data_IF_203136785420
#
_entry.id   IF_203136785420
#
_cell.length_a   1.000
_cell.length_b   1.000
_cell.length_c   1.000
_cell.angle_alpha   90.00
_cell.angle_beta   90.00
_cell.angle_gamma   90.00
#
_symmetry.space_group_name_H-M   'P 1'
#
loop_
_entity.id
_entity.type
_entity.pdbx_description
1 polymer ?
#
# COMPACT_ATOMS: atom_id res chain seq x y z
N UNK A 1 -27.44 15.43 5.26
CA UNK A 1 -26.12 14.77 4.44
C UNK A 1 -24.55 14.04 4.61
N UNK A 2 -24.22 14.13 5.42
CA UNK A 2 -23.30 13.67 6.38
C UNK A 2 -23.37 12.09 6.73
N UNK A 3 -24.63 12.12 7.29
CA UNK A 3 -24.86 10.54 7.73
C UNK A 3 -25.15 9.52 6.61
N UNK A 4 -25.96 10.21 5.75
CA UNK A 4 -26.00 9.57 4.39
C UNK A 4 -24.56 8.85 3.37
N UNK A 5 -23.76 10.33 3.58
CA UNK A 5 -22.53 9.33 2.59
C UNK A 5 -21.67 8.40 3.35
N UNK A 6 -21.48 8.85 4.70
CA UNK A 6 -20.86 7.72 5.53
C UNK A 6 -21.46 6.39 5.46
N UNK A 7 -22.65 6.19 5.55
CA UNK A 7 -23.23 4.88 5.32
C UNK A 7 -23.33 4.37 3.72
N UNK A 8 -23.29 5.17 2.81
CA UNK A 8 -22.86 4.25 1.60
C UNK A 8 -21.56 4.43 1.31
N UNK A 9 -21.01 4.59 1.89
CA UNK A 9 -19.21 4.47 1.45
C UNK A 9 -18.76 3.16 2.54
N UNK A 10 -19.63 2.51 3.97
CA UNK A 10 -19.30 1.87 4.43
C UNK A 10 -19.98 0.27 4.35
N UNK A 11 -21.08 0.61 3.37
CA UNK A 11 -21.83 -0.38 2.46
C UNK A 11 -20.94 -0.48 1.48
N UNK A 12 -20.29 0.28 0.37
CA UNK A 12 -19.70 0.10 -0.49
C UNK A 12 -17.87 -0.74 -0.36
N UNK A 13 -17.39 -0.09 0.75
CA UNK A 13 -16.74 -1.11 1.53
C UNK A 13 -16.60 -2.49 1.70
N UNK A 14 -17.85 -2.44 2.44
CA UNK A 14 -18.38 -4.05 3.12
C UNK A 14 -18.55 -4.80 1.53
N UNK A 15 -19.16 -4.58 0.45
CA UNK A 15 -19.76 -5.14 -0.84
C UNK A 15 -18.24 -5.38 -1.28
N UNK A 16 -17.01 -4.41 -1.33
CA UNK A 16 -15.70 -5.17 -1.81
C UNK A 16 -15.25 -5.88 -0.96
N UNK A 17 -15.22 -5.60 0.31
CA UNK A 17 -15.04 -7.17 1.44
C UNK A 17 -15.30 -8.14 0.88
N UNK A 18 -16.81 -8.18 0.73
CA UNK A 18 -17.63 -9.27 0.40
C UNK A 18 -17.30 -10.26 -1.23
N UNK A 19 -16.87 -8.88 -2.21
CA UNK A 19 -16.20 -9.46 -3.50
C UNK A 19 -14.75 -9.93 -3.82
N UNK A 20 -13.97 -9.01 -2.77
CA UNK A 20 -12.54 -9.97 -2.65
C UNK A 20 -12.50 -11.18 -2.32
N UNK A 21 -13.72 -11.69 -0.83
CA UNK A 21 -13.84 -12.67 -0.52
C UNK A 21 -13.91 -13.95 -1.02
N UNK A 22 -15.12 -13.54 -2.47
CA UNK A 22 -15.08 -14.49 -3.55
C UNK A 22 -14.39 -14.96 -4.19
N UNK A 23 -13.87 -13.34 -4.95
CA UNK A 23 -12.42 -13.85 -5.71
C UNK A 23 -11.36 -14.87 -5.06
N UNK A 24 -11.42 -14.80 -3.88
CA UNK A 24 -9.97 -15.31 -3.29
C UNK A 24 -10.26 -16.98 -3.72
N UNK A 25 -11.62 -17.16 -3.70
CA UNK A 25 -12.54 -18.84 -3.34
C UNK A 25 -12.45 -19.05 -5.06
N UNK A 26 -12.43 -18.85 -6.17
CA UNK A 26 -12.39 -18.78 -7.63
C UNK A 26 -11.28 -19.33 -8.01
N UNK A 27 -11.14 -20.62 -7.65
CA UNK A 27 -10.23 -21.67 -8.10
C UNK A 27 -10.33 -21.10 -9.93
N UNK A 28 -9.13 -20.78 -9.96
CA UNK A 28 -8.92 -21.03 -12.04
C UNK A 28 -9.46 -22.00 -12.20
N UNK A 29 -10.17 -21.99 -13.65
CA UNK A 29 -10.30 -23.61 -14.19
C UNK A 29 -9.11 -23.81 -14.78
N UNK A 30 -8.33 -24.98 -14.39
CA UNK A 30 -6.97 -25.38 -14.75
C UNK A 30 -7.34 -25.93 -16.48
N UNK A 31 -6.72 -24.54 -17.19
CA UNK A 31 -6.61 -25.11 -18.29
C UNK A 31 -5.33 -26.24 -18.74
N UNK A 32 -6.17 -26.96 -19.18
CA UNK A 32 -5.23 -28.63 -19.22
C UNK A 32 -3.89 -28.09 -19.80
N UNK A 33 -2.80 -28.90 -19.43
CA UNK A 33 -1.28 -28.23 -20.31
C UNK A 33 -1.45 -29.15 -21.51
N UNK A 34 -1.03 -28.17 -22.25
CA UNK A 34 -1.04 -28.69 -23.93
C UNK A 34 0.45 -29.76 -23.58
N UNK A 35 0.20 -30.61 -24.69
CA UNK A 35 1.36 -31.92 -24.84
C UNK A 35 2.62 -31.08 -25.34
N UNK A 36 3.55 -31.21 -24.57
CA UNK A 36 5.18 -31.01 -25.29
C UNK A 36 5.27 -30.61 -27.12
N UNK A 37 5.54 -29.78 -27.37
CA UNK A 37 5.47 -29.51 -28.76
C UNK A 37 6.81 -30.30 -29.56
N UNK A 38 7.39 -30.42 -28.44
CA UNK A 38 8.96 -30.49 -29.38
C UNK A 38 9.03 -32.37 -29.04
N UNK A 39 9.70 -33.37 -30.40
CA UNK A 39 9.77 -34.68 -30.47
C UNK A 39 11.30 -35.10 -29.24
N UNK A 40 12.09 -33.93 -29.46
CA UNK A 40 12.88 -34.58 -28.22
C UNK A 40 12.61 -34.11 -26.29
N UNK A 41 11.03 -34.08 -26.32
CA UNK A 41 11.07 -34.26 -25.12
C UNK A 41 10.45 -32.31 -24.75
N UNK A 42 10.09 -32.25 -23.90
CA UNK A 42 10.03 -30.81 -22.73
C UNK A 42 10.59 -31.16 -21.25
N UNK A 43 10.84 -29.90 -20.98
CA UNK A 43 11.27 -29.57 -19.47
C UNK A 43 10.22 -28.71 -18.78
N UNK A 44 9.81 -29.00 -17.70
CA UNK A 44 9.09 -27.83 -16.97
C UNK A 44 9.59 -27.08 -16.15
N UNK A 45 10.01 -25.85 -16.04
CA UNK A 45 10.60 -24.93 -15.63
C UNK A 45 10.11 -23.77 -14.45
N UNK A 46 9.73 -24.55 -12.98
CA UNK A 46 8.93 -23.36 -12.64
C UNK A 46 9.60 -22.47 -11.99
N UNK A 47 9.08 -21.23 -11.82
CA UNK A 47 9.69 -20.10 -11.04
C UNK A 47 9.10 -19.73 -9.87
N UNK A 48 9.91 -19.33 -8.58
CA UNK A 48 9.55 -19.49 -7.38
C UNK A 48 10.42 -18.45 -6.53
N UNK A 49 9.86 -17.35 -6.66
CA UNK A 49 10.08 -15.69 -6.35
C UNK A 49 9.95 -15.50 -5.08
N UNK A 50 10.16 -14.83 -3.91
CA UNK A 50 10.10 -14.45 -3.00
C UNK A 50 9.84 -15.53 -2.07
N UNK A 51 9.13 -15.12 -0.81
CA UNK A 51 8.59 -15.64 -0.33
C UNK A 51 8.08 -17.46 -0.29
N UNK A 52 8.18 -18.87 0.03
CA UNK A 52 7.34 -19.49 -0.35
C UNK A 52 6.57 -19.43 1.09
N UNK A 53 5.06 -19.04 0.29
CA UNK A 53 3.18 -18.04 0.97
C UNK A 53 2.67 -20.24 0.64
N UNK A 54 1.33 -19.77 1.22
CA UNK A 54 0.62 -21.12 0.35
C UNK A 54 0.26 -20.42 -0.85
N UNK A 55 0.50 -19.55 -1.47
CA UNK A 55 -0.05 -19.03 -2.76
C UNK A 55 0.93 -19.57 -3.57
N UNK A 56 2.39 -19.55 -3.33
CA UNK A 56 3.67 -20.03 -3.89
C UNK A 56 3.84 -22.01 -4.07
N UNK A 57 3.49 -22.13 -3.03
CA UNK A 57 3.30 -23.65 -2.00
C UNK A 57 2.10 -24.51 -2.94
N UNK A 58 1.00 -23.99 -3.20
CA UNK A 58 -0.51 -24.13 -3.97
C UNK A 58 -0.15 -23.80 -5.52
N UNK A 59 0.75 -23.01 -6.23
CA UNK A 59 0.91 -22.96 -7.71
C UNK A 59 2.33 -23.84 -8.15
N UNK A 60 3.33 -23.96 -7.07
CA UNK A 60 4.08 -25.09 -7.32
C UNK A 60 3.31 -26.61 -7.53
N UNK A 61 2.65 -27.06 -6.96
CA UNK A 61 1.88 -28.42 -6.28
C UNK A 61 1.17 -28.16 -7.33
N UNK A 62 -0.06 -27.71 -7.96
CA UNK A 62 -0.71 -27.78 -9.51
C UNK A 62 0.49 -27.93 -10.29
N UNK A 63 1.51 -26.44 -10.47
CA UNK A 63 2.48 -26.40 -12.09
C UNK A 63 3.16 -27.83 -11.97
N UNK A 64 3.39 -28.62 -10.52
CA UNK A 64 4.38 -29.96 -11.33
C UNK A 64 3.27 -31.01 -11.59
N UNK A 65 2.01 -31.05 -10.69
CA UNK A 65 1.05 -32.21 -10.99
C UNK A 65 0.48 -32.12 -11.94
N UNK A 66 0.09 -30.74 -12.53
CA UNK A 66 -0.46 -31.17 -14.05
C UNK A 66 0.01 -31.54 -15.37
N UNK A 67 2.17 -31.67 -14.73
CA UNK A 67 2.56 -31.98 -16.17
C UNK A 67 3.23 -33.33 -15.62
N UNK A 68 3.12 -33.91 -14.45
CA UNK A 68 3.86 -35.21 -14.21
C UNK A 68 2.98 -36.52 -15.30
N UNK A 69 1.64 -36.09 -15.83
CA UNK A 69 0.96 -37.42 -16.71
C UNK A 69 1.03 -37.06 -18.17
N UNK A 70 1.88 -35.66 -18.41
CA UNK A 70 1.32 -35.33 -19.82
C UNK A 70 2.55 -35.70 -20.10
N UNK A 71 2.14 -36.69 -21.93
CA UNK A 71 3.31 -37.59 -22.59
C UNK A 71 4.21 -36.33 -23.34
N UNK A 72 5.67 -36.67 -23.02
CA UNK A 72 6.43 -35.81 -23.92
C UNK A 72 7.37 -34.88 -22.77
N UNK A 73 6.73 -34.68 -21.27
CA UNK A 73 7.69 -34.09 -20.47
C UNK A 73 8.78 -35.00 -19.95
N UNK A 74 9.94 -34.82 -19.60
CA UNK A 74 11.37 -35.58 -18.86
C UNK A 74 11.41 -35.13 -17.84
N UNK A 75 11.14 -33.92 -17.30
CA UNK A 75 11.25 -33.74 -15.87
C UNK A 75 11.12 -31.82 -15.35
N UNK A 76 10.93 -32.15 -14.46
CA UNK A 76 10.25 -30.83 -13.77
C UNK A 76 11.45 -29.70 -12.70
N UNK A 77 11.61 -28.45 -12.80
CA UNK A 77 13.42 -27.89 -12.13
C UNK A 77 11.99 -27.00 -11.65
N UNK A 78 12.51 -26.50 -10.62
CA UNK A 78 11.86 -25.58 -9.52
C UNK A 78 13.38 -23.97 -9.88
N UNK A 79 13.29 -23.46 -10.41
CA UNK A 79 13.64 -21.85 -10.77
C UNK A 79 13.79 -21.19 -9.27
N UNK A 80 14.49 -21.08 -8.25
CA UNK A 80 14.50 -20.58 -7.15
C UNK A 80 14.87 -19.23 -6.79
N UNK A 81 14.46 -18.20 -6.45
CA UNK A 81 14.54 -17.00 -5.48
C UNK A 81 14.44 -16.56 -4.73
N UNK A 82 14.46 -17.41 -3.53
CA UNK A 82 13.51 -16.92 -2.13
C UNK A 82 13.97 -16.59 -1.34
N UNK A 83 13.59 -15.73 -0.57
CA UNK A 83 14.26 -14.81 1.01
C UNK A 83 13.67 -15.92 2.23
N UNK A 84 13.01 -17.01 1.94
CA UNK A 84 12.44 -17.85 3.10
C UNK A 84 10.91 -18.50 2.72
N UNK A 85 10.78 -19.40 3.96
CA UNK A 85 9.23 -19.97 3.63
C UNK A 85 8.29 -19.28 4.87
N UNK A 86 7.01 -18.96 4.65
CA UNK A 86 6.29 -18.38 5.37
C UNK A 86 4.94 -19.57 6.02
N UNK A 87 4.67 -20.75 5.00
CA UNK A 87 3.88 -21.38 5.04
C UNK A 87 4.73 -22.61 6.68
N UNK A 88 3.39 -22.95 7.26
CA UNK A 88 3.98 -23.73 8.27
C UNK A 88 4.41 -24.93 8.12
N UNK A 89 5.39 -25.44 9.17
CA UNK A 89 6.56 -26.97 8.56
C UNK A 89 5.85 -28.22 7.99
N UNK A 90 4.49 -28.30 8.54
CA UNK A 90 3.34 -29.18 8.33
C UNK A 90 3.52 -29.11 6.72
N UNK A 91 2.91 -27.58 6.40
CA UNK A 91 2.46 -27.29 4.62
C UNK A 91 3.91 -27.74 3.83
N UNK A 92 4.81 -27.47 4.52
CA UNK A 92 6.27 -27.59 3.74
C UNK A 92 6.58 -28.89 3.48
N UNK A 93 6.64 -29.96 4.78
CA UNK A 93 6.88 -30.98 4.47
C UNK A 93 5.73 -31.65 3.41
N UNK A 94 4.61 -31.31 3.53
CA UNK A 94 3.43 -32.08 2.59
C UNK A 94 4.38 -31.12 1.02
N UNK A 95 4.45 -30.15 0.82
CA UNK A 95 5.03 -29.69 -0.08
C UNK A 95 5.96 -30.51 -0.81
N UNK A 96 6.96 -30.83 0.08
CA UNK A 96 8.85 -31.36 -0.31
C UNK A 96 7.98 -33.08 -0.81
N UNK A 97 7.23 -33.30 0.15
CA UNK A 97 6.52 -34.95 -0.28
C UNK A 97 5.81 -34.98 -1.49
N UNK A 98 4.91 -33.98 -1.59
CA UNK A 98 4.24 -33.85 -2.83
C UNK A 98 5.10 -34.02 -4.12
N UNK A 99 6.02 -33.16 -4.13
CA UNK A 99 7.46 -33.14 -4.85
C UNK A 99 8.27 -34.19 -5.54
N UNK A 100 8.38 -35.22 -4.32
CA UNK A 100 9.60 -36.18 -4.67
C UNK A 100 8.63 -37.43 -4.58
N UNK A 101 7.59 -37.84 -4.21
CA UNK A 101 6.46 -38.84 -5.13
C UNK A 101 5.68 -38.96 -6.47
N UNK A 102 5.99 -37.55 -6.77
CA UNK A 102 6.14 -37.34 -8.39
C UNK A 102 6.38 -38.29 -9.34
N UNK A 103 6.32 -39.04 -10.26
CA UNK A 103 6.75 -39.86 -11.57
C UNK A 103 7.61 -39.06 -12.32
N UNK A 104 7.44 -38.23 -12.27
CA UNK A 104 8.88 -36.92 -13.00
C UNK A 104 9.20 -36.42 -11.78
N UNK A 105 11.02 -36.53 -12.32
CA UNK A 105 11.75 -36.30 -11.50
C UNK A 105 11.50 -34.94 -11.17
N UNK A 106 11.88 -34.16 -9.63
CA UNK A 106 11.84 -32.88 -10.17
C UNK A 106 13.12 -32.46 -9.04
N UNK A 107 13.60 -31.37 -9.44
CA UNK A 107 14.78 -30.60 -8.96
C UNK A 107 15.05 -29.53 -9.07
N UNK A 108 15.85 -29.05 -8.01
CA UNK A 108 16.22 -27.51 -7.67
C UNK A 108 17.24 -26.72 -8.51
N UNK A 109 17.11 -25.45 -8.66
CA UNK A 109 18.29 -24.53 -9.68
C UNK A 109 17.58 -23.40 -8.92
N UNK A 110 19.27 -23.13 -8.06
CA UNK A 110 19.12 -21.52 -7.06
C UNK A 110 19.55 -20.66 -8.33
N UNK A 111 19.11 -19.76 -9.12
CA UNK A 111 18.89 -18.88 -10.09
C UNK A 111 17.80 -18.44 -10.35
N UNK A 112 18.71 -16.93 -11.55
CA UNK A 112 19.96 -16.99 -11.66
C UNK A 112 21.03 -16.23 -11.11
N UNK A 113 21.96 -15.84 -11.29
CA UNK A 113 23.37 -15.38 -10.66
C UNK A 113 22.88 -14.11 -9.75
N UNK A 114 22.86 -14.27 -8.58
CA UNK A 114 22.53 -13.08 -7.45
C UNK A 114 21.53 -14.25 -6.98
N UNK A 115 20.67 -14.91 -7.66
CA UNK A 115 19.35 -15.33 -6.36
C UNK A 115 19.69 -16.07 -4.99
N UNK A 116 19.14 -16.71 -4.22
CA UNK A 116 19.08 -17.21 -2.82
C UNK A 116 17.77 -18.02 -2.94
N UNK A 117 18.02 -19.05 -1.76
CA UNK A 117 17.55 -19.81 -0.91
C UNK A 117 17.55 -20.04 0.42
N UNK A 118 16.93 -19.24 1.38
CA UNK A 118 16.73 -18.93 2.74
C UNK A 118 16.09 -19.29 3.96
N UNK A 119 16.03 -19.68 5.01
CA UNK A 119 14.80 -20.43 5.68
C UNK A 119 14.42 -22.09 4.94
N UNK A 120 12.96 -21.67 4.74
CA UNK A 120 12.31 -23.21 4.77
C UNK A 120 12.91 -23.45 3.02
N UNK A 121 13.09 -22.11 2.20
CA UNK A 121 13.30 -22.74 0.86
C UNK A 121 14.80 -23.34 0.39
N UNK A 122 16.11 -23.16 2.03
CA UNK A 122 17.05 -23.74 1.41
C UNK A 122 16.96 -25.23 1.53
N UNK A 123 15.59 -25.24 2.93
CA UNK A 123 15.76 -26.64 2.90
C UNK A 123 14.79 -27.76 2.06
N UNK A 124 13.63 -26.40 1.21
CA UNK A 124 13.07 -27.92 0.04
C UNK A 124 14.37 -27.45 -1.11
N UNK A 125 14.78 -26.55 -1.37
CA UNK A 125 16.04 -26.31 -2.21
C UNK A 125 17.32 -28.18 -2.03
N UNK A 126 17.14 -28.07 -0.70
CA UNK A 126 17.98 -29.19 -0.72
C UNK A 126 17.16 -30.49 -0.38
N UNK A 127 15.78 -30.53 -0.18
CA UNK A 127 15.60 -31.85 -0.69
C UNK A 127 15.54 -32.93 -1.95
N UNK A 128 16.00 -31.68 -3.03
CA UNK A 128 15.40 -31.65 -4.25
C UNK A 128 16.53 -31.88 -5.54
N UNK A 129 17.67 -32.45 -4.70
CA UNK A 129 19.33 -32.69 -5.50
C UNK A 129 19.31 -31.18 -6.72
N UNK A 130 19.81 -30.38 -5.67
CA UNK A 130 20.23 -29.00 -6.02
C UNK A 130 21.48 -28.97 -7.08
N UNK A 131 21.23 -27.63 -7.77
CA UNK A 131 22.31 -27.26 -8.37
C UNK A 131 22.11 -25.55 -7.90
N UNK A 132 23.43 -24.86 -7.95
CA UNK A 132 23.47 -23.40 -7.84
C UNK A 132 23.72 -22.75 -9.05
N UNK A 133 23.78 -21.67 -9.78
CA UNK A 133 24.16 -20.58 -10.09
C UNK A 133 25.04 -19.11 -9.77
N UNK A 134 26.28 -19.12 -10.24
CA UNK A 134 27.09 -18.26 -9.87
C UNK A 134 27.11 -17.28 -9.36
N UNK A 135 27.26 -16.94 -8.18
CA UNK A 135 26.97 -15.69 -7.15
C UNK A 135 25.72 -16.01 -6.10
N UNK A 136 25.08 -16.72 -6.20
CA UNK A 136 24.15 -17.31 -5.99
C UNK A 136 24.99 -17.96 -3.91
N UNK A 137 23.21 -17.64 -2.89
CA UNK A 137 23.47 -17.79 -1.98
C UNK A 137 22.39 -18.85 -1.24
N UNK A 138 22.73 -19.89 -0.31
CA UNK A 138 21.86 -20.77 0.31
C UNK A 138 22.01 -20.62 1.96
N UNK A 139 21.27 -20.82 3.23
CA UNK A 139 21.12 -21.01 4.04
C UNK A 139 20.45 -20.25 4.96
N UNK A 140 20.51 -19.46 5.98
CA UNK A 140 19.90 -18.76 7.26
C UNK A 140 18.29 -19.41 6.91
N UNK A 141 18.52 -21.23 7.73
CA UNK A 141 17.73 -21.99 7.82
C UNK A 141 16.61 -21.07 9.09
N UNK A 142 17.84 -21.15 10.06
CA UNK A 142 17.06 -21.18 11.39
C UNK A 142 16.46 -22.43 12.12
N UNK A 143 15.52 -22.38 12.22
CA UNK A 143 14.92 -23.96 13.22
C UNK A 143 14.48 -24.88 12.15
N UNK A 144 14.82 -26.19 11.87
CA UNK A 144 14.58 -26.71 10.75
C UNK A 144 13.02 -26.91 10.79
N UNK A 145 12.92 -26.93 9.27
CA UNK A 145 11.05 -27.37 9.58
C UNK A 145 10.58 -28.47 8.57
N UNK A 146 11.73 -29.52 8.59
CA UNK A 146 11.45 -30.64 7.73
C UNK A 146 11.08 -31.69 8.37
N UNK A 147 10.90 -32.73 8.44
CA UNK A 147 10.06 -33.82 9.25
C UNK A 147 11.85 -34.82 9.88
N UNK A 148 12.58 -34.57 10.63
CA UNK A 148 13.77 -35.23 10.89
C UNK A 148 13.38 -36.54 10.89
N UNK A 149 12.53 -38.06 10.94
CA UNK A 149 12.11 -38.68 10.75
C UNK A 149 12.15 -39.26 9.69
N UNK A 150 11.55 -37.98 8.41
CA UNK A 150 11.92 -38.90 7.02
C UNK A 150 13.17 -38.45 6.22
N UNK A 151 13.29 -36.92 6.61
CA UNK A 151 14.68 -36.26 5.93
C UNK A 151 15.77 -36.01 7.03
N UNK A 152 16.05 -36.70 7.80
CA UNK A 152 17.20 -36.84 9.23
C UNK A 152 18.25 -36.17 8.70
N UNK A 153 19.12 -37.34 7.94
CA UNK A 153 20.51 -36.42 7.06
C UNK A 153 20.26 -35.47 6.05
N UNK A 154 19.39 -35.06 5.64
CA UNK A 154 19.03 -33.74 5.15
C UNK A 154 18.98 -32.70 6.49
N UNK A 155 18.46 -32.81 7.37
CA UNK A 155 17.88 -31.58 8.35
C UNK A 155 19.25 -31.60 9.44
N UNK A 156 20.30 -32.68 9.18
CA UNK A 156 21.11 -32.64 10.09
C UNK A 156 22.23 -32.16 8.99
N UNK A 157 22.15 -32.29 7.72
CA UNK A 157 23.12 -31.45 7.41
C UNK A 157 23.08 -29.76 7.10
N UNK A 158 21.66 -29.35 6.99
CA UNK A 158 21.11 -28.09 6.74
C UNK A 158 21.53 -27.65 8.35
N UNK A 159 21.02 -28.06 9.30
CA UNK A 159 20.96 -27.42 10.76
C UNK A 159 22.57 -27.31 11.37
N UNK A 160 23.00 -28.09 11.05
CA UNK A 160 24.65 -27.85 11.23
C UNK A 160 25.33 -27.39 10.59
N UNK A 161 25.41 -27.00 9.41
CA UNK A 161 25.78 -26.21 8.42
C UNK A 161 25.25 -24.65 8.00
N UNK A 162 23.99 -24.63 8.04
CA UNK A 162 23.29 -23.47 7.15
C UNK A 162 22.12 -22.87 8.45
N UNK A 163 22.12 -23.23 9.52
CA UNK A 163 21.21 -22.65 10.90
C UNK A 163 21.72 -21.22 10.81
N UNK A 164 22.48 -20.41 11.03
CA UNK A 164 22.21 -19.03 11.36
C UNK A 164 23.48 -18.42 10.22
N UNK A 165 23.84 -19.15 8.95
CA UNK A 165 25.22 -18.53 8.05
C UNK A 165 24.29 -18.75 7.19
N UNK A 166 24.82 -17.92 5.70
CA UNK A 166 24.83 -18.21 4.31
C UNK A 166 25.89 -18.13 3.69
N UNK A 167 25.96 -19.21 3.01
CA UNK A 167 26.79 -19.48 1.77
C UNK A 167 26.84 -19.51 0.72
N UNK A 168 28.14 -19.37 -0.24
CA UNK A 168 27.83 -19.15 -1.86
C UNK A 168 28.04 -20.62 -2.21
N UNK A 169 27.63 -20.17 -3.48
CA UNK A 169 27.90 -21.57 -4.40
C UNK A 169 28.80 -22.56 -4.69
N UNK A 170 29.97 -21.86 -4.14
CA UNK A 170 31.18 -22.65 -3.85
C UNK A 170 31.43 -23.63 -2.75
N UNK A 171 31.02 -22.76 -1.91
CA UNK A 171 31.01 -23.00 -0.57
C UNK A 171 29.90 -24.66 -0.23
N UNK A 172 28.75 -24.50 -0.83
CA UNK A 172 27.81 -25.08 -1.37
C UNK A 172 28.16 -26.50 -1.67
N UNK A 173 28.41 -26.17 -2.62
CA UNK A 173 28.95 -27.25 -3.58
C UNK A 173 30.51 -28.15 -2.74
N UNK A 174 31.29 -27.76 -2.10
CA UNK A 174 32.27 -27.83 -1.01
C UNK A 174 31.71 -28.78 -0.12
N UNK A 175 30.58 -28.17 0.56
CA UNK A 175 29.68 -28.93 1.24
C UNK A 175 29.29 -30.24 0.85
N UNK A 176 28.78 -30.34 -0.09
CA UNK A 176 27.91 -31.60 -0.71
C UNK A 176 26.62 -31.07 -0.37
N UNK A 177 25.97 -29.82 -0.56
CA UNK A 177 24.34 -29.07 -0.82
C UNK A 177 24.33 -28.69 -1.59
N UNK A 178 24.97 -28.78 -3.04
CA UNK A 178 25.33 -28.45 -4.07
C UNK A 178 25.17 -29.61 -5.08
N UNK A 179 24.90 -30.02 -5.82
CA UNK A 179 25.37 -31.12 -6.63
C UNK A 179 26.57 -30.62 -7.77
N UNK A 180 26.63 -29.05 -7.94
CA UNK A 180 27.51 -28.39 -9.46
C UNK A 180 26.75 -26.82 -9.28
N UNK A 181 27.65 -26.25 -9.69
CA UNK A 181 27.43 -25.07 -9.94
C UNK A 181 26.79 -24.92 -11.68
N UNK A 182 25.79 -24.27 -11.90
CA UNK A 182 25.57 -24.31 -13.09
C UNK A 182 25.18 -22.85 -13.62
N UNK A 183 25.57 -22.47 -14.48
CA UNK A 183 25.60 -20.87 -15.02
C UNK A 183 24.09 -20.69 -15.48
N UNK A 184 23.38 -21.29 -16.21
CA UNK A 184 21.94 -21.11 -16.80
C UNK A 184 21.38 -22.63 -16.23
N UNK A 185 19.86 -22.18 -16.57
CA UNK A 185 18.81 -23.27 -16.68
C UNK A 185 19.33 -24.25 -17.71
N UNK A 186 19.88 -23.86 -18.80
CA UNK A 186 20.29 -25.08 -20.03
C UNK A 186 21.06 -25.77 -19.18
N UNK A 187 22.32 -25.30 -18.83
CA UNK A 187 23.01 -26.16 -17.89
C UNK A 187 22.73 -27.25 -17.08
N UNK A 188 21.97 -26.78 -16.30
CA UNK A 188 21.56 -27.65 -14.96
C UNK A 188 20.48 -28.98 -15.85
N UNK A 189 19.85 -28.52 -16.84
CA UNK A 189 19.24 -29.12 -17.29
C UNK A 189 20.31 -30.48 -17.82
N UNK A 190 20.79 -30.20 -19.16
CA UNK A 190 21.93 -30.97 -19.29
C UNK A 190 22.69 -32.08 -18.57
N UNK A 191 23.28 -30.99 -17.31
CA UNK A 191 24.24 -31.85 -16.45
C UNK A 191 22.94 -33.27 -15.98
N UNK A 192 21.80 -33.44 -15.84
CA UNK A 192 20.25 -34.15 -15.04
C UNK A 192 21.30 -35.43 -16.10
N UNK A 193 21.38 -36.00 -17.39
CA UNK A 193 21.67 -37.15 -17.57
C UNK A 193 20.39 -37.53 -18.18
N UNK A 194 18.73 -36.81 -18.09
CA UNK A 194 17.68 -37.04 -18.17
C UNK A 194 17.22 -36.67 -19.99
N UNK A 195 17.44 -36.22 -20.02
CA UNK A 195 17.03 -34.93 -21.27
C UNK A 195 17.94 -35.30 -22.68
N UNK A 196 17.36 -34.92 -23.70
CA UNK A 196 17.95 -35.38 -24.64
C UNK A 196 18.68 -34.06 -25.29
N UNK A 197 20.05 -34.62 -25.92
CA UNK A 197 21.47 -33.42 -25.93
C UNK A 197 21.84 -34.03 -26.92
N UNK A 198 22.65 -33.21 -27.83
CA UNK A 198 23.60 -33.52 -29.26
C UNK A 198 24.96 -32.71 -28.47
N UNK A 199 26.16 -32.99 -28.85
CA UNK A 199 27.88 -33.11 -28.89
C UNK A 199 27.61 -32.38 -30.04
N UNK A 200 28.06 -30.84 -29.97
CA UNK A 200 28.74 -30.71 -30.60
C UNK A 200 29.95 -29.83 -30.33
N UNK A 201 30.18 -29.10 -31.53
CA UNK A 201 31.84 -28.20 -31.29
C UNK A 201 31.62 -26.50 -31.32
N UNK A 202 32.06 -26.53 -30.59
CA UNK A 202 31.93 -24.64 -30.35
C UNK A 202 33.15 -24.21 -31.83
N UNK A 203 33.15 -23.03 -31.72
CA UNK A 203 33.75 -22.07 -32.46
C UNK A 203 35.42 -22.20 -32.28
N UNK A 204 35.66 -22.75 -31.09
CA UNK A 204 36.88 -22.33 -30.47
C UNK A 204 37.85 -24.07 -30.61
N UNK A 205 36.49 -24.90 -31.55
CA UNK A 205 37.09 -26.59 -31.42
C UNK A 205 36.57 -27.13 -30.04
N UNK A 206 35.97 -26.90 -29.57
CA UNK A 206 35.88 -27.56 -27.89
C UNK A 206 34.57 -28.18 -27.85
N UNK A 207 34.87 -29.77 -27.81
CA UNK A 207 33.04 -29.76 -27.55
C UNK A 207 32.29 -29.54 -26.63
N UNK A 208 31.19 -29.13 -26.87
CA UNK A 208 29.79 -28.84 -26.52
C UNK A 208 28.68 -30.13 -26.27
N UNK A 209 27.71 -29.60 -24.79
CA UNK A 209 26.13 -30.25 -25.15
C UNK A 209 25.48 -28.95 -25.48
N UNK A 210 24.79 -29.11 -26.56
CA UNK A 210 23.61 -28.59 -26.97
C UNK A 210 22.37 -29.34 -26.38
N UNK A 211 21.43 -28.70 -25.68
CA UNK A 211 20.21 -28.85 -25.24
C UNK A 211 19.26 -29.09 -26.11
N UNK A 212 18.45 -30.33 -26.97
CA UNK A 212 17.57 -30.79 -27.60
C UNK A 212 16.33 -30.30 -27.13
N UNK A 213 15.86 -30.83 -25.63
CA UNK A 213 14.75 -30.12 -25.39
C UNK A 213 14.32 -29.33 -25.03
N UNK A 214 13.31 -28.97 -25.11
CA UNK A 214 12.73 -27.46 -24.93
C UNK A 214 11.84 -27.11 -23.48
N UNK A 215 13.25 -25.94 -22.79
CA UNK A 215 12.52 -25.20 -21.12
C UNK A 215 11.40 -24.92 -21.30
N UNK A 216 10.42 -25.08 -21.08
CA UNK A 216 8.84 -24.24 -20.67
C UNK A 216 9.06 -23.61 -19.50
N UNK A 217 9.25 -22.24 -19.12
CA UNK A 217 9.16 -21.96 -18.28
C UNK A 217 7.49 -21.01 -17.86
N UNK A 218 7.44 -21.31 -16.55
CA UNK A 218 6.07 -20.93 -16.14
C UNK A 218 5.94 -20.07 -14.78
N UNK A 219 5.54 -19.13 -14.43
CA UNK A 219 5.54 -18.28 -13.41
C UNK A 219 4.18 -18.30 -12.67
N UNK A 220 3.72 -17.27 -11.27
CA UNK A 220 2.48 -17.09 -10.98
C UNK A 220 2.27 -16.44 -12.46
N UNK A 221 0.74 -16.41 -12.50
CA UNK A 221 0.04 -15.83 -13.18
C UNK A 221 0.01 -14.15 -12.45
N UNK A 222 -0.58 -13.10 -13.07
CA UNK A 222 -0.44 -11.74 -12.73
C UNK A 222 -1.49 -11.64 -11.53
N UNK A 223 -2.72 -12.01 -11.32
CA UNK A 223 -3.30 -11.61 -10.39
C UNK A 223 -3.00 -12.24 -8.96
N UNK A 224 -2.31 -13.49 -9.52
CA UNK A 224 -1.82 -14.39 -8.13
C UNK A 224 -0.71 -13.80 -7.61
N UNK A 225 0.35 -13.70 -8.44
CA UNK A 225 1.28 -12.15 -8.45
C UNK A 225 1.33 -11.39 -7.31
N UNK A 226 0.06 -10.61 -8.15
CA UNK A 226 -0.33 -8.79 -6.86
C UNK A 226 -0.43 -9.62 -5.30
N UNK A 227 -1.11 -10.52 -5.12
CA UNK A 227 -1.80 -11.46 -3.95
C UNK A 227 -0.83 -11.79 -3.03
N UNK A 228 0.29 -12.20 -4.01
CA UNK A 228 1.45 -12.87 -3.27
C UNK A 228 2.40 -11.83 -2.87
N UNK A 229 2.63 -10.69 -3.98
CA UNK A 229 3.01 -9.36 -3.80
C UNK A 229 2.69 -8.81 -2.27
N UNK A 230 1.30 -8.77 -1.92
CA UNK A 230 1.08 -8.40 -1.10
C UNK A 230 1.20 -9.12 0.44
N UNK A 231 1.48 -9.84 0.22
CA UNK A 231 1.59 -11.26 1.19
C UNK A 231 3.36 -10.65 1.38
N UNK A 232 3.82 -9.79 1.01
CA UNK A 232 5.75 -10.11 1.46
C UNK A 232 5.30 -8.98 2.83
N UNK A 233 6.56 -9.40 3.51
CA UNK A 233 7.02 -8.18 4.97
C UNK A 233 6.83 -6.97 4.59
N UNK A 234 7.90 -6.27 3.56
CA UNK A 234 7.61 -5.39 3.13
C UNK A 234 6.45 -4.59 2.73
N UNK A 235 5.47 -5.36 1.53
CA UNK A 235 4.50 -4.55 1.39
C UNK A 235 3.48 -4.54 2.25
N UNK A 236 2.96 -5.52 2.99
CA UNK A 236 2.23 -5.59 3.82
C UNK A 236 2.27 -4.66 5.39
N UNK A 237 3.83 -4.31 5.76
CA UNK A 237 4.13 -3.01 6.71
C UNK A 237 4.31 -1.87 6.06
N UNK A 238 4.36 -1.46 4.96
CA UNK A 238 3.88 -0.22 3.99
C UNK A 238 2.85 -0.13 3.67
N UNK A 239 1.64 -1.09 3.23
CA UNK A 239 0.07 -0.75 3.36
C UNK A 239 -0.10 -0.04 4.66
N UNK A 240 0.31 -1.05 5.67
CA UNK A 240 -0.70 -0.99 7.02
C UNK A 240 0.13 0.88 7.58
N UNK A 241 0.91 1.03 7.37
CA UNK A 241 2.13 2.59 7.80
C UNK A 241 1.23 3.29 6.77
N UNK A 242 1.10 3.40 5.06
CA UNK A 242 -0.12 4.22 3.97
C UNK A 242 -1.10 4.33 4.84
N UNK A 243 -1.88 3.28 5.04
CA UNK A 243 -3.40 2.91 5.52
C UNK A 243 -4.00 3.93 6.58
N UNK A 244 -2.86 3.52 7.85
CA UNK A 244 -2.83 4.63 9.11
C UNK A 244 -2.81 6.08 8.86
N UNK A 245 -1.96 6.09 7.76
CA UNK A 245 -1.22 7.63 7.38
C UNK A 245 -2.81 8.20 6.80
N UNK A 246 -2.76 7.70 5.97
CA UNK A 246 -4.05 8.54 5.08
C UNK A 246 -5.44 8.50 5.70
N UNK A 247 -5.44 7.60 6.39
CA UNK A 247 -7.19 7.27 7.09
C UNK A 247 -7.16 8.15 8.10
N UNK A 248 -6.33 8.80 9.03
CA UNK A 248 -5.72 9.94 10.02
C UNK A 248 -6.12 11.03 9.20
N UNK A 249 -5.15 11.23 7.81
CA UNK A 249 -5.13 12.46 7.46
C UNK A 249 -6.66 12.80 6.82
N UNK A 250 -7.28 11.69 6.28
CA UNK A 250 -8.89 11.64 6.07
C UNK A 250 -9.29 12.21 7.05
N UNK A 251 -9.78 11.60 7.78
CA UNK A 251 -10.30 11.73 9.45
C UNK A 251 -10.31 13.36 9.39
N UNK A 252 -9.29 13.82 9.86
CA UNK A 252 -9.18 15.08 10.67
C UNK A 252 -8.86 16.32 9.45
N UNK A 253 -8.96 16.18 8.15
CA UNK A 253 -8.75 16.83 7.09
C UNK A 253 -9.88 17.80 6.22
N UNK A 254 -11.11 16.63 6.27
CA UNK A 254 -12.18 16.97 5.51
C UNK A 254 -12.06 17.31 4.12
N UNK A 255 -11.27 16.00 3.55
CA UNK A 255 -10.88 16.06 2.21
C UNK A 255 -12.06 15.78 1.41
N UNK A 256 -11.93 15.38 0.70
CA UNK A 256 -13.01 15.05 -0.53
C UNK A 256 -12.98 13.60 -0.69
N UNK A 257 -12.61 12.76 0.21
CA UNK A 257 -12.69 11.63 0.25
C UNK A 257 -11.54 10.29 -0.38
N UNK A 258 -10.76 11.01 -1.32
CA UNK A 258 -9.90 10.51 -1.93
C UNK A 258 -8.86 10.04 -0.95
N UNK A 259 -7.84 10.38 -0.32
CA UNK A 259 -7.24 9.79 1.19
C UNK A 259 -8.05 8.59 1.39
N UNK A 260 -8.97 9.09 1.99
CA UNK A 260 -9.76 7.61 2.69
C UNK A 260 -10.16 6.45 1.76
N UNK A 261 -10.18 6.72 0.26
CA UNK A 261 -10.52 5.63 -0.37
C UNK A 261 -8.97 4.46 -0.93
N UNK A 262 -8.35 5.66 -0.97
CA UNK A 262 -6.32 4.93 -1.20
C UNK A 262 -6.13 4.40 0.83
N UNK A 263 -6.32 4.85 1.61
CA UNK A 263 -6.22 4.32 2.82
C UNK A 263 -6.95 3.00 3.15
N UNK A 264 -8.28 2.78 2.52
CA UNK A 264 -9.20 1.73 2.86
C UNK A 264 -8.61 1.01 1.89
N UNK A 265 -8.11 0.71 0.85
CA UNK A 265 -7.67 -0.42 -0.33
C UNK A 265 -6.32 -0.10 0.45
N UNK A 266 -5.55 0.31 0.72
CA UNK A 266 -4.28 -0.07 1.69
C UNK A 266 -4.41 -0.59 2.85
N UNK A 267 -5.77 -0.31 3.75
CA UNK A 267 -5.85 -1.32 5.09
C UNK A 267 -6.36 -2.63 4.40
N UNK A 268 -7.30 -3.00 3.32
CA UNK A 268 -7.20 -3.87 2.84
C UNK A 268 -5.93 -5.21 2.28
N UNK A 269 -5.63 -4.24 1.44
CA UNK A 269 -4.16 -4.43 1.05
C UNK A 269 -2.87 -5.12 2.39
N UNK A 270 -3.09 -4.93 3.48
CA UNK A 270 -2.19 -4.38 4.89
C UNK A 270 -3.00 -6.51 5.34
N UNK A 271 -4.22 -6.05 5.55
CA UNK A 271 -5.31 -7.07 6.37
C UNK A 271 -5.06 -8.23 5.70
N UNK A 272 -4.84 -8.47 4.39
CA UNK A 272 -4.37 -9.41 3.53
C UNK A 272 -3.12 -10.19 3.78
N UNK A 273 -2.27 -9.19 3.05
CA UNK A 273 -0.54 -9.58 3.57
C UNK A 273 0.00 -9.78 5.24
N UNK A 274 -1.32 -9.13 6.05
CA UNK A 274 -0.70 -9.32 7.60
C UNK A 274 -1.35 -10.57 7.78
N UNK A 275 -2.26 -11.12 7.37
CA UNK A 275 -2.87 -12.33 7.52
C UNK A 275 -2.14 -13.55 7.71
N UNK A 276 -1.60 -13.71 6.19
CA UNK A 276 -0.87 -14.81 5.60
C UNK A 276 0.69 -14.79 6.09
N UNK A 277 1.07 -13.98 7.13
CA UNK A 277 2.71 -13.57 7.76
C UNK A 277 2.31 -14.37 9.16
N UNK A 278 3.67 -14.44 9.73
CA UNK A 278 3.43 -15.03 11.33
C UNK A 278 3.94 -13.94 11.73
N UNK A 279 2.47 -13.31 12.68
CA UNK A 279 2.43 -11.78 13.37
C UNK A 279 2.68 -12.13 14.93
N UNK A 280 3.15 -10.69 15.45
CA UNK A 280 3.27 -10.89 16.60
C UNK A 280 2.37 -9.84 16.86
N UNK A 281 1.12 -10.31 17.71
CA UNK A 281 -0.56 -9.96 17.52
C UNK A 281 -0.03 -8.27 18.67
N UNK A 282 0.80 -8.69 19.19
CA UNK A 282 0.83 -7.59 20.90
C UNK A 282 1.95 -6.45 19.99
N UNK A 283 2.43 -6.77 18.97
CA UNK A 283 3.40 -5.80 17.89
C UNK A 283 2.19 -4.62 16.98
N UNK A 284 1.58 -6.06 16.29
CA UNK A 284 0.22 -5.20 15.53
C UNK A 284 -0.64 -4.45 16.64
N UNK A 285 -0.96 -4.82 17.59
CA UNK A 285 -1.78 -4.08 18.48
C UNK A 285 -0.95 -2.43 18.99
N UNK A 286 -0.07 -2.51 18.83
CA UNK A 286 0.84 -1.37 19.21
C UNK A 286 1.17 -0.17 18.21
N UNK A 287 1.01 -0.93 16.67
CA UNK A 287 0.85 0.12 15.47
C UNK A 287 -0.46 0.79 15.69
N UNK A 288 -1.49 -0.33 16.04
CA UNK A 288 -2.84 0.19 15.87
C UNK A 288 -3.22 1.34 16.79
N UNK A 289 -2.55 1.22 18.36
CA UNK A 289 -2.84 1.68 19.68
C UNK A 289 -2.07 3.42 19.09
N UNK A 290 -0.88 2.92 18.02
CA UNK A 290 -0.21 4.63 17.73
C UNK A 290 -1.06 5.11 16.91
N UNK A 291 -2.18 5.01 16.36
CA UNK A 291 -2.85 5.36 15.38
C UNK A 291 -4.05 6.42 16.24
N UNK A 292 -4.35 5.72 17.25
CA UNK A 292 -5.35 6.10 18.25
C UNK A 292 -4.21 7.41 19.13
N UNK A 293 -3.62 7.08 18.99
CA UNK A 293 -2.33 8.17 19.97
C UNK A 293 -2.62 9.60 19.00
N UNK A 294 -1.88 9.32 18.35
CA UNK A 294 -2.07 10.32 17.07
C UNK A 294 -3.54 11.08 16.93
N UNK A 295 -4.51 10.25 16.83
CA UNK A 295 -5.65 10.76 16.84
C UNK A 295 -6.00 11.96 18.05
N UNK A 296 -5.60 11.45 19.02
CA UNK A 296 -5.75 12.10 20.38
C UNK A 296 -5.07 13.19 20.62
N UNK A 297 -4.38 14.00 19.96
CA UNK A 297 -3.40 14.46 19.62
C UNK A 297 -3.49 15.78 18.77
N UNK A 298 -3.70 15.52 17.78
CA UNK A 298 -4.72 16.04 16.49
C UNK A 298 -5.45 17.05 17.14
N UNK A 299 -6.69 16.38 17.83
CA UNK A 299 -8.38 16.82 18.53
C UNK A 299 -7.86 17.89 19.54
N UNK A 300 -6.68 17.38 20.07
CA UNK A 300 -6.21 18.18 21.92
C UNK A 300 -5.46 19.47 21.26
N UNK A 301 -4.71 19.18 20.69
CA UNK A 301 -3.78 20.28 20.02
C UNK A 301 -2.83 20.85 21.04
N UNK A 302 -2.73 19.86 22.17
CA UNK A 302 -2.01 19.66 23.42
C UNK A 302 -0.28 19.35 22.90
N UNK A 303 0.95 19.56 23.74
CA UNK A 303 1.90 19.73 22.51
C UNK A 303 2.43 18.38 23.00
N UNK A 304 2.22 17.72 22.01
CA UNK A 304 2.84 16.52 21.08
C UNK A 304 3.25 15.13 21.96
N UNK A 305 2.83 15.38 23.45
CA UNK A 305 2.92 14.05 24.07
C UNK A 305 2.55 12.82 23.70
N UNK A 306 1.26 13.01 22.91
CA UNK A 306 0.37 11.76 22.44
C UNK A 306 1.10 11.65 20.94
N UNK A 307 1.87 12.42 20.53
CA UNK A 307 2.27 12.26 19.13
C UNK A 307 4.04 11.24 19.39
N UNK A 308 4.51 11.99 20.72
CA UNK A 308 5.56 11.02 21.08
C UNK A 308 5.26 9.73 21.15
N UNK A 309 3.95 9.11 22.47
CA UNK A 309 3.65 8.49 22.83
C UNK A 309 3.17 7.20 21.48
N UNK A 310 2.72 7.61 20.46
CA UNK A 310 2.65 7.19 18.75
C UNK A 310 3.39 6.78 18.34
N UNK A 311 4.52 7.65 18.30
CA UNK A 311 5.85 7.32 17.35
C UNK A 311 6.63 5.81 17.87
N UNK A 312 6.66 6.28 19.47
CA UNK A 312 7.11 5.24 20.44
C UNK A 312 6.67 3.80 20.44
N UNK A 313 5.30 3.50 20.43
CA UNK A 313 4.44 2.72 19.97
C UNK A 313 4.45 2.09 18.47
N UNK A 314 4.06 3.00 17.63
CA UNK A 314 4.99 2.77 16.14
C UNK A 314 6.03 2.06 16.06
N UNK A 315 7.07 2.42 16.29
CA UNK A 315 8.36 2.08 16.28
C UNK A 315 8.56 0.86 16.76
N UNK A 316 8.28 0.29 17.94
CA UNK A 316 8.61 -0.61 18.61
C UNK A 316 7.37 -1.94 18.05
N UNK A 317 6.59 -1.44 17.93
CA UNK A 317 5.07 -2.40 17.31
C UNK A 317 5.62 -2.44 15.40
N UNK A 318 6.30 -1.71 14.72
CA UNK A 318 7.30 -1.92 13.60
C UNK A 318 8.42 -3.06 13.44
N UNK A 319 9.19 -3.41 14.91
CA UNK A 319 10.34 -3.65 15.24
C UNK A 319 10.26 -4.86 15.27
N UNK A 320 9.27 -5.21 15.75
CA UNK A 320 8.98 -6.40 16.12
C UNK A 320 7.48 -7.25 15.56
N UNK A 321 6.67 -6.30 14.61
CA UNK A 321 5.40 -6.74 13.88
C UNK A 321 5.57 -8.24 13.84
N UNK A 322 6.62 -8.88 12.95
CA UNK A 322 6.50 -10.15 12.47
C UNK A 322 7.50 -11.06 13.35
N UNK A 323 7.04 -12.29 13.63
CA UNK A 323 7.85 -13.31 14.45
C UNK A 323 8.79 -14.38 13.26
N UNK A 324 9.93 -14.22 13.78
CA UNK A 324 10.99 -14.99 12.53
C UNK A 324 11.17 -14.20 11.44
N UNK A 325 10.73 -13.57 10.67
CA UNK A 325 10.68 -12.79 9.84
C UNK A 325 11.00 -11.29 10.30
N UNK A 326 11.64 -10.67 9.23
CA UNK A 326 12.35 -9.19 9.34
C UNK A 326 11.57 -8.48 7.89
N UNK A 327 10.83 -7.59 8.36
CA UNK A 327 10.75 -6.57 6.87
C UNK A 327 12.32 -6.06 6.77
N UNK A 328 12.72 -5.44 5.05
CA UNK A 328 13.87 -5.14 4.77
C UNK A 328 14.07 -3.78 5.51
N UNK A 329 15.40 -3.71 6.33
CA UNK A 329 15.58 -2.48 6.33
C UNK A 329 14.76 -0.82 5.75
N UNK A 330 14.95 -1.06 4.67
CA UNK A 330 14.21 0.08 3.68
C UNK A 330 13.21 0.59 4.15
N UNK A 331 12.08 -0.64 4.57
CA UNK A 331 10.63 -0.52 4.64
C UNK A 331 10.61 -0.29 6.08
N UNK A 332 11.43 -0.59 6.82
CA UNK A 332 11.18 0.07 7.97
C UNK A 332 11.54 1.35 8.08
N UNK A 333 12.80 1.91 7.68
CA UNK A 333 13.09 3.61 7.20
C UNK A 333 12.30 4.15 6.63
N UNK A 334 11.45 3.75 6.22
CA UNK A 334 10.42 4.42 5.12
C UNK A 334 8.98 4.76 5.89
N UNK A 335 8.79 3.14 6.51
CA UNK A 335 7.62 3.07 7.19
C UNK A 335 7.99 4.33 8.66
N UNK A 336 8.88 4.24 9.27
CA UNK A 336 9.03 4.81 10.45
C UNK A 336 9.54 6.34 10.13
N UNK A 337 10.24 6.71 9.11
CA UNK A 337 10.50 7.88 8.60
C UNK A 337 9.10 8.86 7.92
N UNK A 338 8.36 8.26 7.23
CA UNK A 338 7.40 8.91 6.57
C UNK A 338 6.48 9.11 7.82
N UNK A 339 5.79 8.13 8.52
CA UNK A 339 4.81 8.46 9.97
C UNK A 339 5.77 9.63 11.04
N UNK A 340 7.10 9.43 11.00
CA UNK A 340 7.73 10.75 11.84
C UNK A 340 7.63 12.09 11.04
N UNK A 341 7.63 12.20 9.83
CA UNK A 341 7.24 13.39 9.17
C UNK A 341 5.73 13.67 9.10
N UNK A 342 5.06 12.43 8.97
CA UNK A 342 3.31 13.28 8.37
C UNK A 342 2.80 13.31 9.98
N UNK A 343 3.07 13.42 11.33
CA UNK A 343 3.20 13.83 12.33
C UNK A 343 3.22 14.72 12.85
N UNK A 344 4.99 14.87 12.98
CA UNK A 344 5.20 16.07 13.07
C UNK A 344 5.54 17.25 12.34
N UNK A 345 5.06 16.81 11.22
CA UNK A 345 5.29 18.33 10.08
C UNK A 345 3.87 18.52 9.08
N UNK A 346 3.37 17.37 8.46
CA UNK A 346 2.37 16.76 8.21
C UNK A 346 0.76 17.64 8.54
N UNK A 347 0.99 16.61 9.62
CA UNK A 347 -0.70 16.95 9.84
C UNK A 347 -0.34 18.26 10.96
N UNK A 348 0.56 19.08 11.51
CA UNK A 348 0.26 19.85 12.02
C UNK A 348 0.46 21.26 11.60
N UNK A 349 0.60 20.92 10.00
CA UNK A 349 0.84 22.39 8.76
C UNK A 349 -0.73 21.91 8.44
N UNK A 350 -1.15 20.81 8.59
CA UNK A 350 -2.40 21.06 7.81
C UNK A 350 -3.65 21.33 8.40
N UNK A 351 -3.64 21.00 9.74
CA UNK A 351 -4.51 21.59 10.34
C UNK A 351 -4.14 23.00 11.01
N UNK A 352 -3.17 23.76 11.13
CA UNK A 352 -2.67 24.95 11.08
C UNK A 352 -3.78 26.31 9.89
N UNK A 353 -3.28 25.44 8.72
CA UNK A 353 -4.03 25.99 7.02
C UNK A 353 -5.34 25.94 7.50
N UNK A 354 -5.95 24.55 7.60
CA UNK A 354 -7.70 24.79 8.04
C UNK A 354 -8.10 25.91 9.44
N UNK A 355 -7.67 26.53 10.05
CA UNK A 355 -7.62 27.14 11.30
C UNK A 355 -7.14 28.57 10.85
N UNK A 356 -6.20 28.81 9.81
CA UNK A 356 -5.72 29.60 9.55
C UNK A 356 -7.05 30.67 9.11
N UNK A 357 -7.41 31.84 9.96
CA UNK A 357 -8.11 33.13 9.40
C UNK A 357 -8.11 33.37 7.95
N UNK A 358 -8.44 33.31 7.04
CA UNK A 358 -8.11 33.18 5.77
C UNK A 358 -7.57 35.06 5.31
N UNK A 359 -6.08 34.95 5.21
CA UNK A 359 -5.51 35.99 4.76
C UNK A 359 -5.73 37.25 3.68
N UNK A 360 -6.58 36.28 3.66
CA UNK A 360 -7.41 37.08 2.00
C UNK A 360 -8.57 37.78 2.61
N UNK A 361 -9.04 37.79 3.49
CA UNK A 361 -10.18 38.09 4.43
C UNK A 361 -9.87 39.95 4.48
N UNK A 362 -10.60 40.42 4.06
CA UNK A 362 -10.36 42.17 4.23
C UNK A 362 -11.18 42.83 5.37
N UNK A 363 -11.53 41.96 6.12
CA UNK A 363 -12.63 41.90 6.99
C UNK A 363 -11.80 42.87 8.20
N UNK A 364 -10.66 43.43 8.23
CA UNK A 364 -10.12 44.90 9.00
C UNK A 364 -10.22 45.79 8.71
N UNK A 365 -11.35 45.91 7.30
CA UNK A 365 -12.11 47.30 6.35
C UNK A 365 -13.30 47.47 7.16
N UNK A 366 -13.90 46.01 7.74
CA UNK A 366 -15.38 46.52 8.23
C UNK A 366 -15.31 47.42 9.42
N UNK A 367 -15.61 48.28 9.62
CA UNK A 367 -15.98 49.29 10.84
C UNK A 367 -15.34 50.37 10.44
N UNK A 368 -14.59 50.73 9.78
CA UNK A 368 -13.07 51.52 9.17
C UNK A 368 -14.00 52.77 8.39
N UNK A 369 -13.98 53.95 8.48
CA UNK A 369 -14.34 54.98 7.77
C UNK A 369 -13.57 55.40 6.73
N UNK A 370 -14.33 55.38 5.75
CA UNK A 370 -13.73 55.99 3.94
C UNK A 370 -14.17 57.41 3.78
N UNK A 371 -13.51 57.46 2.57
CA UNK A 371 -14.70 59.33 1.52
C UNK A 371 -14.72 58.52 0.34
N UNK A 372 -15.99 58.92 -0.08
CA UNK A 372 -16.31 58.63 -1.85
C UNK A 372 -15.39 59.29 -2.54
N UNK A 373 -15.01 59.04 -3.09
CA UNK A 373 -13.74 59.71 -4.90
C UNK A 373 -14.72 59.62 -5.76
N UNK A 374 -15.96 59.03 -5.97
CA UNK A 374 -17.41 59.01 -6.97
C UNK A 374 -18.52 59.32 -6.10
N UNK A 375 -19.72 60.01 -7.11
CA UNK A 375 -20.77 59.24 -6.99
C UNK A 375 -21.40 57.84 -6.55
N UNK A 376 -21.95 57.54 -5.44
CA UNK A 376 -22.01 56.48 -5.19
C UNK A 376 -23.64 55.77 -5.30
N UNK A 377 -23.95 55.35 -5.97
CA UNK A 377 -25.78 54.78 -6.61
C UNK A 377 -25.65 53.93 -7.68
N UNK A 378 -26.30 53.02 -7.35
CA UNK A 378 -25.42 52.44 -5.62
C UNK A 378 -24.11 51.67 -5.92
N UNK A 379 -23.63 51.87 -7.18
CA UNK A 379 -21.92 51.90 -7.10
C UNK A 379 -21.18 53.08 -7.30
N UNK A 380 -19.66 52.99 -7.13
CA UNK A 380 -19.03 54.02 -7.17
C UNK A 380 -17.72 53.87 -6.47
N UNK A 381 -16.92 54.35 -6.10
CA UNK A 381 -15.27 54.03 -5.96
C UNK A 381 -15.13 55.02 -4.46
N UNK A 382 -14.65 54.29 -3.34
CA UNK A 382 -14.16 54.85 -2.18
C UNK A 382 -13.05 54.97 -2.00
N UNK A 383 -12.04 55.66 -1.03
CA UNK A 383 -10.59 55.74 -0.05
C UNK A 383 -10.88 55.05 0.60
N UNK A 384 -10.95 54.33 1.57
CA UNK A 384 -10.89 53.57 2.55
C UNK A 384 -9.03 52.99 2.80
N UNK A 385 -8.67 53.88 4.28
CA UNK A 385 -7.20 53.37 4.54
C UNK A 385 -5.84 53.69 3.71
N UNK A 386 -6.24 54.86 2.51
CA UNK A 386 -5.47 55.06 1.41
C UNK A 386 -5.51 54.54 0.35
N UNK A 387 -6.28 53.53 0.38
CA UNK A 387 -6.65 52.28 -0.80
C UNK A 387 -7.90 52.69 -1.78
N UNK A 388 -7.82 52.67 -3.20
CA UNK A 388 -9.00 52.89 -3.58
C UNK A 388 -10.09 51.77 -4.05
N UNK A 389 -11.28 51.85 -3.46
CA UNK A 389 -11.27 50.44 -3.76
C UNK A 389 -12.95 50.66 -4.25
N UNK A 390 -13.34 49.43 -4.97
CA UNK A 390 -15.13 49.27 -5.62
C UNK A 390 -15.71 49.57 -4.51
N UNK A 391 -17.04 50.31 -4.32
CA UNK A 391 -18.25 50.41 -3.44
C UNK A 391 -19.37 50.11 -3.79
N UNK A 392 -20.85 49.48 -3.15
CA UNK A 392 -21.96 49.93 -3.02
C UNK A 392 -22.64 50.16 -2.01
N UNK A 393 -23.61 50.68 -1.92
CA UNK A 393 -24.47 51.41 -1.18
C UNK A 393 -25.50 50.72 -1.17
N UNK A 394 -26.95 50.90 -0.37
CA UNK A 394 -28.31 50.54 -0.62
C UNK A 394 -28.94 51.73 -1.27
N UNK A 395 -29.57 50.95 -2.14
CA UNK A 395 -30.11 52.27 -2.96
C UNK A 395 -30.92 53.76 -2.68
N UNK A 396 -31.36 53.15 -1.19
CA UNK A 396 -32.44 54.21 -0.16
C UNK A 396 -31.00 55.20 0.43
N UNK A 397 -29.70 54.76 0.48
CA UNK A 397 -28.41 55.42 1.10
C UNK A 397 -27.37 55.85 0.14
N UNK A 398 -27.63 56.39 -0.98
CA UNK A 398 -26.54 56.88 -2.14
C UNK A 398 -25.39 58.15 -1.22
N UNK A 399 -24.25 57.81 -1.42
CA UNK A 399 -22.92 59.05 -1.10
C UNK A 399 -22.73 59.60 -1.92
N UNK A 400 -22.79 61.04 -2.13
CA UNK A 400 -21.96 61.86 -2.80
C UNK A 400 -20.54 61.65 -2.60
N UNK A 401 -19.38 62.32 -3.98
CA UNK A 401 -18.76 62.42 -3.86
C UNK A 401 -17.80 63.63 -2.97
N UNK A 402 -17.25 63.07 -2.34
CA UNK A 402 -16.46 63.73 -0.81
C UNK A 402 -17.06 63.07 0.36
N UNK A 403 -18.07 62.69 0.63
CA UNK A 403 -18.73 62.16 1.55
C UNK A 403 -18.25 60.51 2.36
N UNK A 404 -18.23 61.21 3.64
CA UNK A 404 -17.90 60.21 4.41
C UNK A 404 -18.67 59.02 4.69
N UNK A 405 -18.15 58.05 4.86
CA UNK A 405 -18.83 56.40 4.74
C UNK A 405 -17.80 55.60 5.54
N UNK A 406 -18.89 54.56 6.10
CA UNK A 406 -18.57 53.66 7.38
C UNK A 406 -18.50 52.09 6.32
N UNK A 407 -17.45 51.27 6.48
CA UNK A 407 -17.59 50.09 5.75
C UNK A 407 -18.10 48.91 6.39
N UNK A 408 -19.97 48.38 6.20
CA UNK A 408 -20.19 47.45 6.95
C UNK A 408 -20.15 46.58 5.99
N UNK A 409 -19.93 45.87 4.84
CA UNK A 409 -19.47 44.87 4.59
C UNK A 409 -18.70 44.62 3.09
N UNK A 410 -18.12 42.85 3.07
CA UNK A 410 -17.04 42.87 1.91
C UNK A 410 -17.91 41.86 1.30
N UNK A 411 -18.31 42.15 0.02
CA UNK A 411 -18.33 40.89 -1.17
C UNK A 411 -17.57 40.98 -2.35
N UNK A 412 -16.69 40.08 -1.98
CA UNK A 412 -15.66 39.23 -3.22
C UNK A 412 -14.57 40.86 -2.80
N UNK A 413 -14.33 41.29 -3.86
CA UNK A 413 -13.56 42.93 -4.19
C UNK A 413 -14.15 43.92 -4.11
N UNK A 414 -15.60 44.11 -3.65
CA UNK A 414 -16.50 45.05 -3.38
C UNK A 414 -16.99 45.92 -1.76
N UNK A 415 -16.60 46.64 -1.74
CA UNK A 415 -17.21 47.23 0.08
C UNK A 415 -18.53 47.33 -0.42
N UNK A 416 -19.08 46.99 0.61
CA UNK A 416 -20.72 47.04 1.03
C UNK A 416 -20.36 48.76 2.31
N UNK A 417 -20.96 49.64 1.85
CA UNK A 417 -20.85 50.73 2.86
C UNK A 417 -22.23 51.64 3.11
N UNK A 418 -22.05 51.60 4.05
CA UNK A 418 -23.11 53.41 4.50
C UNK A 418 -22.49 54.88 4.84
N UNK A 419 -23.29 55.42 5.37
CA UNK A 419 -23.48 56.61 5.90
C UNK A 419 -23.12 56.79 7.11
N UNK A 420 -22.08 57.37 7.70
CA UNK A 420 -21.39 57.43 9.08
C UNK A 420 -23.12 57.87 10.20
N UNK A 421 -24.08 58.28 10.02
CA UNK A 421 -24.94 58.55 10.92
C UNK A 421 -26.07 57.89 11.00
N UNK A 422 -26.20 56.01 10.45
CA UNK A 422 -27.54 55.44 10.05
C UNK A 422 -27.10 54.36 9.14
N UNK A 423 -27.85 53.62 9.46
CA UNK A 423 -27.76 52.07 8.07
C UNK A 423 -28.93 52.54 7.55
N UNK A 424 -29.44 51.89 6.37
CA UNK A 424 -30.68 52.11 5.53
C UNK A 424 -31.64 51.61 6.60
N UNK A 425 -32.45 52.95 6.64
CA UNK A 425 -33.78 52.25 7.09
C UNK A 425 -34.73 51.27 6.42
N UNK A 426 -35.07 50.34 7.34
CA UNK A 426 -35.82 49.15 6.35
C UNK A 426 -37.17 50.14 5.53
N UNK A 427 -37.40 49.71 4.29
CA UNK A 427 -37.90 50.19 3.68
C UNK A 427 -39.53 49.87 4.07
N UNK A 428 -39.94 49.27 4.91
CA UNK A 428 -40.87 48.40 5.69
C UNK A 428 -41.73 49.40 6.72
N UNK A 429 -40.37 50.31 7.55
CA UNK A 429 -40.87 51.60 8.59
C UNK A 429 -41.18 52.83 8.34
N UNK A 430 -41.10 53.18 7.01
CA UNK A 430 -41.96 53.92 6.46
C UNK A 430 -43.08 53.73 6.21
N UNK A 431 -43.46 53.68 7.28
CA UNK A 431 -45.44 53.89 7.55
C UNK A 431 -45.50 55.50 7.21
N UNK A 432 -46.43 55.86 6.03
CA UNK A 432 -46.87 57.34 6.23
C UNK A 432 -47.42 57.91 7.49
N UNK A 433 -46.33 59.08 8.20
CA UNK A 433 -47.38 59.61 9.47
C UNK A 433 -48.86 59.85 8.78
N UNK A 434 -49.51 59.48 9.73
CA UNK A 434 -51.05 59.32 9.27
C UNK A 434 -51.40 61.08 9.42
N UNK A 435 -51.73 61.74 7.88
CA UNK A 435 -52.20 62.90 8.16
C UNK A 435 -53.64 63.45 8.41
N UNK A 436 -52.85 63.57 10.40
CA UNK A 436 -53.74 64.34 10.75
C UNK A 436 -54.71 65.48 10.29
N UNK A 437 -55.92 65.45 10.01
CA UNK A 437 -56.73 65.92 9.12
C UNK A 437 -58.09 66.07 10.45
N UNK A 438 -58.24 67.06 11.10
CA UNK A 438 -59.41 67.52 11.74
C UNK A 438 -60.81 67.90 10.98
N UNK A 439 -61.42 67.35 11.20
CA UNK A 439 -62.52 67.61 10.52
C UNK A 439 -63.71 66.29 10.09
N UNK A 440 -64.30 65.87 10.30
CA UNK A 440 -65.90 66.01 10.21
C UNK A 440 -66.81 65.29 11.21
N UNK A 441 -67.31 65.95 11.80
CA UNK A 441 -68.60 65.36 13.32
C UNK A 441 -69.49 65.14 12.42
N UNK A 442 -70.50 63.82 13.10
CA UNK A 442 -71.86 63.26 12.69
C UNK A 442 -72.47 63.98 13.18
N UNK A 443 -73.30 64.19 12.15
CA UNK A 443 -74.65 64.59 12.00
C UNK A 443 -75.67 63.95 12.44
N UNK A 444 -76.09 63.78 13.70
CA UNK A 444 -77.64 63.24 14.02
C UNK A 444 -78.53 62.92 13.00
N UNK A 445 -79.42 62.12 12.78
CA UNK A 445 -80.68 62.16 12.73
C UNK A 445 -81.20 60.09 13.10
N UNK A 446 -82.34 60.69 13.63
CA UNK A 446 -83.40 59.45 13.71
C UNK A 446 -82.75 57.71 13.50
#
# INVERSE_FOLDING_TARGET
MRTVLSRTIFAVLLALFSSLGVAASARPASAAVAPCPNENGCVRAITVNGFIDQINADFIRRAASEVADVPGYSAIILVIDSEGSVISAEELNDLVVDLVDLPLKVTAWVGPSGAQALGGAAELVAALEPSMAPNTRIGDVGVPQLDQQRFGDLVTSTDTSLRETVIDNDEAEQRSLSLRTDAILGDHALNRGDVAFKDVTDDEGRPKRELLTTNITIGLPVTTQLLHTAASPAVAYLALAIAIGLLLFEFFTAGVGVAGVVGAICAVMAGYGLAELPLRWWALALCLFSAFAFAIDIQTAIPRLWTLIGLVSWSVGSLFLFDGLRAPWLALLTGLGGMAVLMLSGMPSMVRSRFATPTLGRSWMIGKMGTAISDINPEGTVDVDGGIWRAITNRATPVMAGGELRVVGIDGMTLEIEPPEGGAIDYRDRRPAASDDPGDEPDSVT
#
